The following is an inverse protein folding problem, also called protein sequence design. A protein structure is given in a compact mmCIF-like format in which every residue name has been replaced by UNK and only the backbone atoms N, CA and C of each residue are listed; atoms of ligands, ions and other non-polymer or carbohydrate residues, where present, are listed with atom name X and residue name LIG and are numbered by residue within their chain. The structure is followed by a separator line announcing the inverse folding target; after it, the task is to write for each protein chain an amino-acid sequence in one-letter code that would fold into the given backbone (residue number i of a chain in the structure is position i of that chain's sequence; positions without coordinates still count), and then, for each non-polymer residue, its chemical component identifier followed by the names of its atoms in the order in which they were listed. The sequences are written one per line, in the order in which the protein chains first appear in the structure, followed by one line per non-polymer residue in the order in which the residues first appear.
data_IF_859692040161
#
_entry.id   IF_859692040161
#
_cell.length_a   1.000
_cell.length_b   1.000
_cell.length_c   1.000
_cell.angle_alpha   90.00
_cell.angle_beta   90.00
_cell.angle_gamma   90.00
#
_symmetry.space_group_name_H-M   'P 1'
#
loop_
_entity.id
_entity.type
_entity.pdbx_description
1 polymer ?
#
# COMPACT_ATOMS: atom_id res chain seq x y z
N UNK A 1 -3.39 -1.91 -18.38
CA UNK A 1 -2.08 -1.81 -17.77
C UNK A 1 -0.62 -1.22 -18.37
N UNK A 2 -0.73 -0.93 -20.17
CA UNK A 2 0.40 0.24 -21.00
C UNK A 2 -0.07 0.94 -20.52
N UNK A 3 0.15 2.25 -19.42
CA UNK A 3 -0.03 3.47 -20.24
C UNK A 3 1.15 4.20 -18.71
N UNK A 4 1.51 3.22 -17.71
CA UNK A 4 2.89 3.92 -17.24
C UNK A 4 4.35 3.92 -17.97
N UNK A 5 4.04 2.93 -18.74
CA UNK A 5 5.89 2.45 -19.56
C UNK A 5 6.05 4.49 -20.20
N UNK A 6 5.13 4.25 -21.31
CA UNK A 6 4.96 6.13 -21.95
C UNK A 6 5.57 7.08 -21.26
N UNK A 7 5.08 7.18 -19.91
CA UNK A 7 5.40 8.25 -19.02
C UNK A 7 6.78 8.46 -18.32
N UNK A 8 7.33 7.82 -18.15
CA UNK A 8 8.69 7.54 -17.65
C UNK A 8 9.71 7.41 -18.81
N UNK A 9 9.21 6.96 -20.18
CA UNK A 9 9.87 7.15 -21.06
C UNK A 9 10.45 8.38 -21.48
N UNK A 10 9.17 9.09 -21.52
CA UNK A 10 9.41 10.92 -21.58
C UNK A 10 9.96 11.50 -20.65
N UNK A 11 9.87 10.97 -19.40
CA UNK A 11 10.69 12.07 -18.29
C UNK A 11 12.15 11.53 -18.64
N UNK A 12 12.50 10.34 -18.88
CA UNK A 12 13.64 10.07 -18.83
C UNK A 12 14.40 10.19 -20.35
N UNK A 13 13.59 10.47 -21.44
CA UNK A 13 14.42 11.50 -22.38
C UNK A 13 14.58 13.03 -22.44
N UNK A 14 13.51 13.81 -21.52
CA UNK A 14 13.93 15.27 -21.12
C UNK A 14 14.70 15.26 -20.34
N UNK A 15 15.05 14.44 -19.42
CA UNK A 15 16.26 14.96 -18.26
C UNK A 15 17.45 14.70 -18.81
N UNK A 16 17.59 13.43 -20.26
CA UNK A 16 19.05 13.06 -21.01
C UNK A 16 19.17 14.65 -21.99
N UNK A 17 18.21 14.90 -22.56
CA UNK A 17 18.24 16.76 -22.68
C UNK A 17 18.39 17.63 -22.36
N UNK A 18 18.32 17.32 -20.97
CA UNK A 18 18.28 18.53 -20.22
C UNK A 18 20.13 18.58 -19.58
N UNK A 19 20.36 17.49 -19.35
CA UNK A 19 22.05 16.79 -19.00
C UNK A 19 22.40 17.39 -20.53
N UNK A 20 22.76 16.85 -21.28
CA UNK A 20 23.08 16.81 -22.30
C UNK A 20 23.86 18.44 -22.94
N UNK A 21 22.13 18.92 -22.86
CA UNK A 21 21.99 20.40 -22.86
C UNK A 21 23.53 21.41 -21.78
N UNK A 22 23.39 20.69 -20.60
CA UNK A 22 24.72 21.42 -19.91
C UNK A 22 25.52 21.12 -20.11
N UNK A 23 25.87 19.52 -20.44
CA UNK A 23 27.34 19.49 -20.78
C UNK A 23 27.53 20.02 -22.24
N UNK A 24 27.09 20.54 -23.41
CA UNK A 24 27.39 21.38 -24.64
C UNK A 24 27.52 22.51 -24.09
N UNK A 25 27.05 23.44 -22.95
CA UNK A 25 27.37 24.94 -22.65
C UNK A 25 28.30 24.75 -21.98
N UNK A 26 29.37 23.62 -20.95
CA UNK A 26 30.20 23.36 -20.16
C UNK A 26 31.72 23.31 -21.42
N UNK A 27 31.34 22.80 -22.44
CA UNK A 27 32.51 22.16 -23.61
C UNK A 27 33.01 23.73 -24.02
N UNK A 28 31.75 24.46 -24.54
CA UNK A 28 31.40 25.66 -25.23
C UNK A 28 32.22 26.64 -24.67
N UNK A 29 32.10 26.78 -23.50
CA UNK A 29 32.75 28.18 -22.50
C UNK A 29 33.80 27.36 -22.14
N UNK A 30 34.41 26.13 -22.13
CA UNK A 30 35.80 25.53 -21.97
C UNK A 30 36.87 26.36 -22.95
N UNK A 31 36.47 26.43 -24.47
CA UNK A 31 37.17 27.12 -25.80
C UNK A 31 36.81 28.34 -25.88
N UNK A 32 36.31 28.98 -24.91
CA UNK A 32 36.35 30.60 -24.85
C UNK A 32 36.97 31.21 -23.72
N UNK A 33 37.25 32.47 -23.66
CA UNK A 33 38.13 33.00 -22.47
C UNK A 33 37.32 34.17 -22.07
N UNK A 34 36.58 33.94 -21.58
CA UNK A 34 35.42 34.69 -20.84
C UNK A 34 35.66 34.49 -19.45
N UNK A 35 35.52 36.08 -19.05
CA UNK A 35 36.02 36.00 -17.15
C UNK A 35 34.68 35.28 -16.44
N UNK A 36 35.94 34.66 -15.31
CA UNK A 36 34.92 34.07 -14.46
C UNK A 36 34.66 32.30 -14.95
N UNK A 37 35.18 32.43 -16.29
CA UNK A 37 35.18 30.57 -16.84
C UNK A 37 35.15 29.17 -16.06
N UNK A 38 36.39 29.51 -14.88
CA UNK A 38 36.55 28.33 -13.85
C UNK A 38 34.98 28.38 -12.98
N UNK A 39 34.31 29.69 -12.11
CA UNK A 39 33.59 29.56 -11.41
C UNK A 39 31.95 29.23 -12.39
N UNK A 40 32.16 29.39 -13.52
CA UNK A 40 30.72 28.72 -14.61
C UNK A 40 31.06 27.36 -14.24
N UNK A 41 32.25 27.12 -15.01
CA UNK A 41 32.21 25.47 -15.08
C UNK A 41 31.83 24.51 -13.79
N UNK A 42 32.79 25.38 -12.64
CA UNK A 42 32.21 24.55 -10.85
C UNK A 42 31.04 24.79 -10.97
N UNK A 43 30.22 25.65 -11.30
CA UNK A 43 28.73 26.08 -10.82
C UNK A 43 27.99 25.27 -11.68
N UNK A 44 28.18 24.90 -13.01
CA UNK A 44 27.77 23.53 -14.10
C UNK A 44 27.73 22.38 -13.14
N UNK A 45 28.98 21.81 -12.87
CA UNK A 45 29.15 20.20 -12.66
C UNK A 45 28.44 20.35 -11.07
N UNK A 46 28.17 21.05 -10.61
CA UNK A 46 27.74 20.90 -9.02
C UNK A 46 26.31 21.19 -9.69
N UNK A 47 25.45 21.66 -10.62
CA UNK A 47 24.09 21.83 -10.94
C UNK A 47 23.72 19.93 -11.85
N UNK A 48 24.78 19.96 -12.42
CA UNK A 48 24.73 18.56 -12.98
C UNK A 48 24.75 17.33 -12.30
N UNK A 49 25.39 16.82 -10.93
CA UNK A 49 25.81 16.54 -10.02
C UNK A 49 24.37 16.48 -8.82
N UNK A 50 24.20 17.64 -8.55
CA UNK A 50 22.78 18.13 -8.20
C UNK A 50 21.48 17.17 -8.70
N UNK A 51 21.16 17.49 -9.84
CA UNK A 51 20.56 16.63 -11.12
C UNK A 51 20.79 15.12 -10.85
N UNK A 52 21.58 14.65 -11.02
CA UNK A 52 21.94 13.24 -11.00
C UNK A 52 21.56 12.85 -9.79
N UNK A 53 22.15 13.44 -8.40
CA UNK A 53 21.66 12.60 -7.33
C UNK A 53 20.20 12.47 -7.38
N UNK A 54 19.39 13.73 -7.83
CA UNK A 54 18.10 13.92 -7.20
C UNK A 54 17.38 12.87 -8.27
N UNK A 55 17.65 12.29 -9.40
CA UNK A 55 17.33 11.35 -10.43
C UNK A 55 17.41 9.52 -8.90
N UNK A 56 18.64 9.55 -8.81
CA UNK A 56 18.73 8.76 -8.15
C UNK A 56 17.75 8.40 -6.72
N UNK A 57 18.18 9.55 -6.07
CA UNK A 57 16.91 9.82 -4.85
C UNK A 57 15.18 9.27 -5.69
N UNK A 58 14.85 10.11 -6.64
CA UNK A 58 13.32 9.94 -6.87
C UNK A 58 13.30 8.57 -7.26
N UNK A 59 14.25 7.76 -8.06
CA UNK A 59 14.09 6.29 -8.46
C UNK A 59 13.80 5.12 -7.57
N UNK A 60 14.98 5.65 -6.25
CA UNK A 60 14.87 4.65 -5.23
C UNK A 60 13.65 4.54 -4.17
N UNK A 61 13.37 5.85 -4.32
CA UNK A 61 12.22 6.11 -3.39
C UNK A 61 11.03 5.64 -4.33
N UNK A 62 10.61 5.93 -5.22
CA UNK A 62 9.72 5.02 -6.25
C UNK A 62 9.52 3.19 -6.41
N UNK A 63 10.72 2.66 -6.27
CA UNK A 63 11.27 1.47 -6.12
C UNK A 63 10.56 0.86 -4.61
N UNK A 64 11.00 1.33 -3.59
CA UNK A 64 10.65 1.17 -2.22
C UNK A 64 9.25 1.13 -2.00
N UNK A 65 8.50 2.31 -2.49
CA UNK A 65 7.21 2.71 -2.14
C UNK A 65 6.35 1.46 -3.27
N UNK A 66 6.78 1.30 -4.32
CA UNK A 66 6.37 0.34 -5.26
C UNK A 66 6.26 -1.40 -4.22
N UNK A 67 7.38 -1.56 -4.18
CA UNK A 67 7.71 -3.00 -3.10
C UNK A 67 6.79 -3.17 -2.18
N UNK A 68 6.88 -1.72 -1.51
CA UNK A 68 6.07 -1.74 -0.15
C UNK A 68 4.33 -1.94 -0.53
N UNK A 69 3.71 -1.68 -1.73
CA UNK A 69 2.81 -1.58 -2.15
C UNK A 69 2.50 -2.75 -2.58
N UNK A 70 3.12 -3.59 -3.52
CA UNK A 70 2.86 -5.09 -3.67
C UNK A 70 3.18 -6.23 -2.66
N UNK A 71 3.79 -5.79 -1.42
CA UNK A 71 3.85 -6.54 -0.32
C UNK A 71 2.76 -6.25 0.25
N UNK A 72 1.81 -4.82 0.77
CA UNK A 72 0.82 -4.50 0.97
C UNK A 72 -0.50 -5.34 0.08
N UNK A 73 -0.79 -5.34 -0.72
CA UNK A 73 -1.60 -6.26 -1.57
C UNK A 73 -1.35 -7.76 -1.18
N UNK A 74 -0.43 -8.25 -1.28
CA UNK A 74 -0.37 -9.78 -1.32
C UNK A 74 -0.90 -10.01 0.59
N UNK A 75 -0.30 -9.04 1.06
CA UNK A 75 -1.08 -9.93 2.46
C UNK A 75 -2.32 -9.47 2.37
N UNK A 76 -2.79 -8.67 1.91
CA UNK A 76 -4.30 -8.48 2.11
C UNK A 76 -5.08 -9.18 0.89
N UNK A 77 -4.65 -9.39 0.01
CA UNK A 77 -5.44 -10.96 -0.40
C UNK A 77 -5.07 -12.22 -0.01
N UNK A 78 -4.19 -12.88 0.62
CA UNK A 78 -3.81 -13.82 1.85
C UNK A 78 -4.58 -13.62 2.89
N UNK A 79 -5.26 -12.32 3.68
CA UNK A 79 -6.11 -12.14 4.40
C UNK A 79 -7.21 -12.44 4.25
N UNK A 80 -7.62 -12.03 2.66
CA UNK A 80 -9.13 -12.25 2.29
C UNK A 80 -9.47 -13.45 1.91
N UNK A 81 -8.78 -14.67 1.49
CA UNK A 81 -9.07 -16.06 1.54
C UNK A 81 -8.70 -17.22 2.42
N UNK A 82 -8.54 -16.48 3.72
CA UNK A 82 -8.22 -17.28 4.84
C UNK A 82 -8.85 -16.67 6.23
N UNK A 83 -9.84 -16.06 6.20
CA UNK A 83 -10.75 -15.69 7.15
C UNK A 83 -11.06 -16.33 8.54
N UNK A 84 -10.95 -17.65 8.01
CA UNK A 84 -11.15 -18.79 8.78
C UNK A 84 -10.19 -19.32 9.87
N UNK A 85 -9.11 -18.64 9.32
CA UNK A 85 -7.67 -19.22 10.04
C UNK A 85 -6.77 -17.95 10.93
N UNK A 86 -6.01 -19.03 11.54
CA UNK A 86 -4.80 -17.70 12.35
C UNK A 86 -3.95 -16.92 11.28
N UNK A 87 -5.02 -15.52 11.79
CA UNK A 87 -4.27 -14.61 10.88
C UNK A 87 -3.34 -13.47 12.06
N UNK A 88 -3.11 -14.29 12.81
CA UNK A 88 -1.76 -13.16 14.19
C UNK A 88 -0.67 -12.37 13.34
N UNK A 89 -0.56 -11.71 13.94
CA UNK A 89 1.06 -10.98 13.16
C UNK A 89 2.12 -12.04 13.01
N UNK A 90 2.41 -12.66 14.01
CA UNK A 90 3.42 -14.13 14.26
C UNK A 90 3.11 -14.93 13.02
N UNK A 91 1.80 -15.41 12.72
CA UNK A 91 1.54 -16.15 11.01
C UNK A 91 2.23 -15.42 10.21
N UNK A 92 1.53 -14.28 10.10
CA UNK A 92 1.96 -13.50 8.92
C UNK A 92 2.96 -13.61 8.38
N UNK A 93 3.59 -13.03 9.69
CA UNK A 93 5.29 -12.90 9.91
C UNK A 93 6.33 -13.89 9.34
N UNK A 94 5.82 -14.95 10.11
CA UNK A 94 6.37 -16.35 9.51
C UNK A 94 6.23 -16.62 8.00
N UNK A 95 4.58 -16.66 7.68
CA UNK A 95 4.37 -16.91 6.48
C UNK A 95 4.91 -16.13 5.30
N UNK A 96 5.02 -14.84 5.56
CA UNK A 96 5.84 -13.55 4.24
C UNK A 96 7.23 -13.63 4.52
N UNK A 97 7.95 -14.21 5.56
CA UNK A 97 9.39 -13.58 5.75
C UNK A 97 9.57 -12.38 6.17
N UNK A 98 8.39 -11.82 7.06
CA UNK A 98 8.32 -10.56 7.23
C UNK A 98 8.55 -10.41 8.44
N UNK A 99 9.03 -9.27 9.15
CA UNK A 99 9.38 -8.44 10.48
C UNK A 99 7.98 -7.77 10.75
N UNK A 100 7.70 -8.84 11.96
CA UNK A 100 5.69 -8.10 12.31
C UNK A 100 6.15 -6.53 13.00
N UNK A 101 6.68 -6.01 12.75
CA UNK A 101 6.54 -4.48 13.19
C UNK A 101 6.63 -3.91 11.80
N UNK A 102 7.51 -4.44 10.71
CA UNK A 102 6.95 -4.00 9.37
C UNK A 102 5.97 -4.02 9.06
N UNK A 103 4.87 -5.58 9.16
CA UNK A 103 3.73 -5.98 9.18
C UNK A 103 2.67 -4.41 9.70
N UNK A 104 3.04 -4.59 10.92
CA UNK A 104 2.41 -3.58 11.56
C UNK A 104 2.17 -1.79 11.49
N UNK A 105 3.62 -1.43 10.65
CA UNK A 105 3.76 -0.49 10.32
C UNK A 105 3.47 -0.42 9.00
N UNK A 106 2.91 -1.12 8.28
CA UNK A 106 2.82 -1.07 6.79
C UNK A 106 0.98 -1.00 6.32
N UNK A 107 0.35 -1.56 7.54
CA UNK A 107 -1.26 -1.89 7.55
C UNK A 107 -1.55 0.02 8.14
N UNK A 108 -0.27 0.38 8.90
CA UNK A 108 -0.91 1.99 9.63
C UNK A 108 -0.72 3.24 8.56
N UNK A 109 0.18 2.92 7.58
CA UNK A 109 0.37 3.78 6.97
C UNK A 109 -0.13 3.81 5.80
N UNK A 110 -0.66 2.45 5.46
CA UNK A 110 -1.30 2.68 3.95
C UNK A 110 -2.79 2.42 4.24
N UNK A 111 -3.71 2.04 5.44
CA UNK A 111 -5.05 2.15 5.61
C UNK A 111 -5.27 2.67 7.32
N UNK A 112 -4.21 3.87 7.66
CA UNK A 112 -4.70 4.26 8.97
C UNK A 112 -4.86 3.29 10.02
N UNK A 113 -5.12 2.20 10.05
CA UNK A 113 -5.87 0.90 11.52
C UNK A 113 -4.68 0.08 11.62
N UNK A 114 -4.35 -0.56 12.40
CA UNK A 114 -3.70 -1.87 12.78
C UNK A 114 -4.46 -2.96 11.77
N UNK A 115 -2.56 -4.14 11.95
CA UNK A 115 -3.71 -5.26 11.25
C UNK A 115 -4.29 -5.89 11.49
N UNK A 116 -4.59 -6.30 12.59
CA UNK A 116 -5.85 -6.78 13.55
C UNK A 116 -6.94 -6.02 13.33
N UNK A 117 -7.09 -4.91 13.35
CA UNK A 117 -8.38 -4.51 13.23
C UNK A 117 -8.56 -4.33 11.32
N UNK A 118 -7.84 -4.54 10.58
CA UNK A 118 -8.31 -4.52 9.11
C UNK A 118 -8.56 -6.04 9.13
N UNK A 119 -8.28 -7.31 9.94
CA UNK A 119 -8.70 -8.79 10.23
C UNK A 119 -9.60 -8.90 10.58
N UNK A 120 -10.46 -7.64 11.37
CA UNK A 120 -10.92 -8.04 12.31
C UNK A 120 -12.55 -7.60 11.39
N UNK A 121 -12.18 -6.56 10.84
CA UNK A 121 -12.83 -5.70 9.83
C UNK A 121 -13.44 -6.97 8.67
N UNK A 122 -12.03 -7.22 7.68
CA UNK A 122 -13.10 -8.34 6.88
C UNK A 122 -13.14 -9.58 7.62
N UNK A 123 -13.46 -10.13 8.52
CA UNK A 123 -13.73 -11.37 9.45
C UNK A 123 -15.67 -10.75 9.38
N UNK A 124 -15.67 -9.67 9.97
CA UNK A 124 -17.27 -9.17 10.23
C UNK A 124 -17.81 -8.74 8.94
N UNK A 125 -17.75 -8.11 7.88
CA UNK A 125 -17.85 -7.87 6.66
C UNK A 125 -18.24 -9.61 5.93
N UNK A 126 -17.47 -10.79 5.92
CA UNK A 126 -17.99 -11.98 5.79
C UNK A 126 -18.76 -12.59 6.23
N UNK A 127 -18.47 -12.02 7.52
CA UNK A 127 -20.03 -13.07 8.61
C UNK A 127 -20.95 -12.04 8.23
N UNK A 128 -21.26 -11.01 7.95
CA UNK A 128 -22.23 -10.04 7.70
C UNK A 128 -22.91 -10.70 6.35
N UNK A 129 -22.48 -11.20 5.10
CA UNK A 129 -22.74 -11.74 4.07
C UNK A 129 -23.23 -13.15 4.47
N UNK A 130 -22.41 -13.89 5.00
CA UNK A 130 -22.78 -15.36 5.84
C UNK A 130 -24.01 -15.49 6.39
N UNK A 131 -24.50 -14.29 7.04
CA UNK A 131 -25.54 -14.12 8.26
C UNK A 131 -26.77 -14.07 7.57
N UNK A 132 -26.78 -13.68 6.35
CA UNK A 132 -28.10 -13.63 5.04
C UNK A 132 -28.68 -15.47 4.97
N UNK A 133 -27.92 -16.33 5.07
CA UNK A 133 -27.90 -17.53 4.80
C UNK A 133 -28.42 -18.20 6.52
N UNK A 134 -29.02 -19.64 5.94
CA UNK A 134 -29.64 -20.23 7.02
C UNK A 134 -28.71 -20.86 8.55
N UNK A 135 -27.61 -20.61 7.85
CA UNK A 135 -26.39 -21.20 9.09
C UNK A 135 -26.84 -20.71 10.84
N UNK A 136 -26.96 -21.01 11.55
CA UNK A 136 -27.08 -20.51 13.05
C UNK A 136 -25.39 -19.17 12.93
N UNK A 137 -25.93 -18.08 13.65
CA UNK A 137 -25.32 -16.95 14.01
C UNK A 137 -23.92 -17.40 15.01
N UNK A 138 -24.60 -18.59 15.86
CA UNK A 138 -23.20 -18.42 16.67
C UNK A 138 -21.56 -19.72 15.95
N UNK A 139 -22.48 -20.25 14.86
CA UNK A 139 -21.59 -20.82 14.15
C UNK A 139 -21.11 -20.05 12.96
N UNK A 140 -21.33 -19.38 12.53
CA UNK A 140 -20.90 -18.16 11.31
C UNK A 140 -20.39 -17.38 12.21
N UNK A 141 -19.87 -17.12 13.43
CA UNK A 141 -19.30 -16.25 14.25
C UNK A 141 -17.86 -16.93 14.28
N UNK A 142 -18.17 -18.60 15.39
CA UNK A 142 -16.84 -19.42 15.09
C UNK A 142 -16.15 -19.67 13.87
N UNK A 143 -16.76 -19.73 12.42
CA UNK A 143 -16.42 -20.28 11.31
C UNK A 143 -15.11 -19.50 11.12
N UNK A 144 -15.35 -17.82 11.29
CA UNK A 144 -14.80 -16.16 10.76
C UNK A 144 -13.86 -16.33 12.24
N UNK A 145 -13.43 -17.14 12.68
CA UNK A 145 -12.52 -17.07 14.11
C UNK A 145 -12.79 -15.77 15.29
N UNK A 146 -14.14 -15.53 15.45
CA UNK A 146 -14.36 -14.81 16.14
C UNK A 146 -14.68 -16.22 17.66
N UNK A 147 -13.81 -15.90 18.85
CA UNK A 147 -13.55 -16.67 19.78
C UNK A 147 -14.96 -16.84 21.07
N UNK A 148 -15.42 -15.68 20.81
CA UNK A 148 -16.87 -15.69 21.52
C UNK A 148 -18.01 -14.91 20.65
N UNK A 149 -19.29 -15.22 20.85
CA UNK A 149 -20.34 -14.76 20.50
C UNK A 149 -20.79 -13.02 20.67
N UNK A 150 -20.49 -12.97 22.55
CA UNK A 150 -20.28 -11.51 23.02
C UNK A 150 -19.56 -10.26 22.36
N UNK A 151 -18.26 -10.39 22.05
CA UNK A 151 -17.37 -9.89 21.43
C UNK A 151 -17.62 -9.73 19.93
N UNK A 152 -18.10 -10.64 19.06
CA UNK A 152 -18.70 -11.08 17.91
C UNK A 152 -20.15 -9.73 18.23
N UNK A 153 -20.86 -9.81 18.56
CA UNK A 153 -22.32 -8.71 18.93
C UNK A 153 -21.95 -7.87 19.08
N UNK A 154 -20.82 -7.46 19.95
CA UNK A 154 -20.65 -5.90 20.48
C UNK A 154 -20.15 -5.39 19.37
N UNK A 155 -18.96 -5.89 18.47
CA UNK A 155 -18.54 -5.37 17.41
C UNK A 155 -19.50 -5.54 16.20
N UNK A 156 -19.90 -6.49 15.64
CA UNK A 156 -21.35 -6.47 14.71
C UNK A 156 -21.65 -5.21 14.95
N UNK A 157 -22.39 -5.22 15.91
CA UNK A 157 -23.57 -4.04 16.45
C UNK A 157 -23.09 -2.71 16.40
N UNK A 158 -21.69 -2.43 17.05
CA UNK A 158 -20.54 -1.10 16.80
C UNK A 158 -20.49 -0.67 15.07
N UNK A 159 -20.55 -1.83 14.47
CA UNK A 159 -19.87 -1.39 12.76
C UNK A 159 -21.28 -0.99 12.35
N UNK A 160 -22.19 -1.67 12.59
CA UNK A 160 -23.29 -2.16 11.48
C UNK A 160 -24.43 -1.26 11.82
N UNK A 161 -24.50 -1.04 13.31
CA UNK A 161 -25.45 -0.10 14.03
C UNK A 161 -26.84 -0.99 14.42
N UNK A 162 -27.06 -2.28 13.99
CA UNK A 162 -27.88 -3.46 14.50
C UNK A 162 -27.14 -4.66 14.50
N UNK A 163 -28.27 -5.61 15.52
CA UNK A 163 -27.68 -6.53 16.12
C UNK A 163 -28.07 -7.82 14.82
N UNK A 164 -26.80 -8.46 14.81
CA UNK A 164 -26.59 -9.72 14.17
C UNK A 164 -28.16 -10.11 13.32
N UNK A 165 -28.52 -10.52 14.51
CA UNK A 165 -29.96 -10.89 14.45
C UNK A 165 -31.43 -10.40 13.88
N UNK A 166 -31.16 -8.73 14.11
CA UNK A 166 -31.82 -8.10 13.04
C UNK A 166 -31.57 -7.63 12.12
N UNK A 167 -30.51 -7.83 11.32
CA UNK A 167 -29.27 -7.69 10.20
C UNK A 167 -30.25 -8.50 9.25
N UNK A 168 -30.15 -9.99 10.08
CA UNK A 168 -30.71 -10.96 9.35
C UNK A 168 -32.40 -10.98 9.06
N UNK A 169 -32.56 -10.75 9.87
CA UNK A 169 -34.53 -9.99 9.73
C UNK A 169 -34.90 -9.03 8.51
N UNK A 170 -33.90 -7.88 8.70
CA UNK A 170 -34.62 -6.84 7.80
C UNK A 170 -34.01 -7.30 6.55
N UNK A 171 -32.87 -7.85 6.03
CA UNK A 171 -32.31 -8.02 4.63
C UNK A 171 -33.24 -9.43 4.19
N UNK A 172 -33.83 -10.52 5.06
CA UNK A 172 -34.49 -11.51 4.40
C UNK A 172 -36.04 -11.18 4.34
N UNK A 173 -36.62 -10.12 4.51
CA UNK A 173 -37.82 -9.41 4.11
C UNK A 173 -37.68 -8.71 2.70
N UNK A 174 -36.77 -8.19 2.39
CA UNK A 174 -36.90 -7.55 0.91
C UNK A 174 -36.80 -9.05 0.04
N UNK A 175 -36.73 -10.24 -0.12
CA UNK A 175 -36.82 -11.06 -0.63
C UNK A 175 -37.51 -11.97 -1.18
N UNK A 176 -38.89 -11.22 -0.23
CA UNK A 176 -40.53 -12.01 -0.89
C UNK A 176 -41.15 -11.10 -1.68
#
# INVERSE_FOLDING_TARGET
ICWNSAKDSTRNNSLANQLQGMAFRMIEEQWGDRYGKKAFLYLKLNEILLVMNRMVYEQNHKKVAKGEEETYQMICNFIGSHLEEDLSLERLSNLFFLNKYYIAHLFKDKVGMSAHQYITRKRLDACKDAILGDEPIGQICQQFGFSDYTSFYRRFKREYGVSPKEYRRQHQIEVL
#
